data_IF_214301194406
#
_entry.id   IF_214301194406
#
_cell.length_a   1.000
_cell.length_b   1.000
_cell.length_c   1.000
_cell.angle_alpha   90.00
_cell.angle_beta   90.00
_cell.angle_gamma   90.00
#
_symmetry.space_group_name_H-M   'P 1'
#
loop_
_entity.id
_entity.type
_entity.pdbx_description
1 polymer ?
#
# COMPACT_ATOMS: atom_id res chain seq x y z
N UNK A 1 -4.37 -24.62 -8.79
CA UNK A 1 -4.44 -23.90 -7.43
C UNK A 1 -5.88 -23.86 -6.70
N UNK A 2 -6.33 -23.83 -5.81
CA UNK A 2 -7.50 -23.69 -5.53
C UNK A 2 -7.95 -21.90 -5.44
N UNK A 3 -9.25 -21.16 -5.91
CA UNK A 3 -9.62 -20.40 -5.85
C UNK A 3 -9.27 -19.60 -4.85
N UNK A 4 -9.13 -19.59 -3.47
CA UNK A 4 -8.90 -19.10 -2.46
C UNK A 4 -7.10 -18.89 -2.32
N UNK A 5 -6.62 -19.47 -3.11
CA UNK A 5 -5.42 -19.33 -2.87
C UNK A 5 -5.25 -17.73 -4.07
N UNK A 6 -5.90 -17.90 -5.09
CA UNK A 6 -5.49 -16.47 -5.84
C UNK A 6 -6.12 -15.55 -5.33
N UNK A 7 -7.21 -15.53 -4.80
CA UNK A 7 -8.18 -14.76 -3.35
C UNK A 7 -6.87 -14.02 -2.81
N UNK A 8 -6.12 -15.04 -1.68
CA UNK A 8 -4.94 -14.25 -0.99
C UNK A 8 -3.76 -13.84 -1.61
N UNK A 9 -3.74 -14.37 -2.76
CA UNK A 9 -2.45 -13.90 -3.38
C UNK A 9 -2.65 -12.60 -4.05
N UNK A 10 -4.08 -11.95 -4.21
CA UNK A 10 -4.37 -10.73 -5.08
C UNK A 10 -4.33 -9.90 -3.80
N UNK A 11 -4.63 -10.38 -2.55
CA UNK A 11 -4.74 -9.72 -1.21
C UNK A 11 -3.61 -9.45 -0.88
N UNK A 12 -2.81 -10.02 -0.51
CA UNK A 12 -1.44 -9.94 -0.48
C UNK A 12 -0.48 -8.59 -1.68
N UNK A 13 -0.73 -8.96 -3.27
CA UNK A 13 -0.24 -8.30 -3.94
C UNK A 13 -0.74 -6.63 -3.78
N UNK A 14 -1.97 -6.25 -3.23
CA UNK A 14 -2.87 -5.20 -3.11
C UNK A 14 -2.19 -4.13 -2.17
N UNK A 15 -1.75 -5.17 -0.76
CA UNK A 15 -0.82 -4.83 0.02
C UNK A 15 0.30 -4.04 0.02
N UNK A 16 1.32 -5.12 -0.82
CA UNK A 16 2.56 -4.08 -1.61
C UNK A 16 2.31 -3.05 -1.88
N UNK A 17 1.48 -3.31 -2.94
CA UNK A 17 1.32 -2.21 -3.70
C UNK A 17 1.10 -0.75 -2.95
N UNK A 18 0.39 -0.66 -2.26
CA UNK A 18 0.19 0.36 -1.19
C UNK A 18 1.05 0.73 -0.48
N UNK A 19 1.87 -0.28 -0.02
CA UNK A 19 3.52 -0.20 0.49
C UNK A 19 4.41 0.81 -0.27
N UNK A 20 4.16 0.18 -1.49
CA UNK A 20 5.06 0.55 -2.81
C UNK A 20 4.83 1.86 -2.81
N UNK A 21 3.55 2.39 -3.00
CA UNK A 21 3.36 3.58 -3.93
C UNK A 21 3.49 4.83 -2.21
N UNK A 22 3.25 4.49 -0.99
CA UNK A 22 3.44 5.12 0.00
C UNK A 22 5.35 5.31 -0.30
N UNK A 23 6.17 4.18 -0.15
CA UNK A 23 7.56 4.14 -0.09
C UNK A 23 8.28 5.31 -1.49
N UNK A 24 7.56 5.12 -2.54
CA UNK A 24 7.70 5.88 -3.42
C UNK A 24 7.57 7.35 -3.39
N UNK A 25 6.58 7.87 -2.81
CA UNK A 25 5.97 9.05 -2.80
C UNK A 25 6.77 9.94 -1.74
N UNK A 26 7.30 8.85 -0.36
CA UNK A 26 8.42 9.15 0.54
C UNK A 26 9.93 9.46 -0.09
N UNK A 27 10.33 8.60 -0.60
CA UNK A 27 11.72 8.53 -0.96
C UNK A 27 11.92 9.91 -2.09
N UNK A 28 10.52 9.96 -2.70
CA UNK A 28 10.34 11.66 -3.85
C UNK A 28 10.81 12.13 -2.87
N UNK A 29 9.86 12.80 -1.91
CA UNK A 29 9.43 13.84 -0.96
C UNK A 29 11.00 14.03 -0.59
N UNK A 30 11.69 13.09 0.13
CA UNK A 30 12.83 13.45 0.72
C UNK A 30 14.23 13.68 -0.28
N UNK A 31 13.68 13.24 -1.22
CA UNK A 31 14.98 13.95 -2.11
C UNK A 31 14.34 15.54 -2.49
N UNK A 32 13.55 15.54 -2.21
CA UNK A 32 12.96 16.98 -3.05
C UNK A 32 13.26 17.90 -1.48
N UNK A 33 13.07 17.73 -0.31
CA UNK A 33 13.54 18.29 0.44
C UNK A 33 14.71 18.34 0.98
N UNK A 34 16.10 17.64 0.66
CA UNK A 34 17.21 17.41 0.49
C UNK A 34 18.03 19.13 -0.32
N UNK A 35 17.22 18.84 -1.62
CA UNK A 35 17.28 19.90 -2.51
C UNK A 35 17.09 21.05 -2.03
N UNK A 36 15.90 21.07 -1.42
CA UNK A 36 15.52 22.55 -0.96
C UNK A 36 16.14 23.13 0.15
N UNK A 37 16.52 21.99 1.09
CA UNK A 37 17.62 22.18 2.19
C UNK A 37 18.63 22.69 1.48
N UNK A 38 19.69 22.52 0.67
CA UNK A 38 21.06 23.02 -0.25
C UNK A 38 20.70 24.70 -0.52
N UNK A 39 19.76 24.63 -1.46
CA UNK A 39 19.10 25.82 -2.18
C UNK A 39 18.92 26.97 -1.61
N UNK A 40 18.47 26.36 0.27
CA UNK A 40 18.44 27.25 1.25
C UNK A 40 19.44 28.02 2.12
N UNK A 41 20.39 26.87 2.14
CA UNK A 41 21.66 27.16 2.59
C UNK A 41 22.44 28.18 1.69
N UNK A 42 22.79 27.61 0.34
CA UNK A 42 23.33 29.11 -0.97
C UNK A 42 22.55 30.80 -0.50
N UNK A 43 20.67 30.73 -0.48
CA UNK A 43 20.31 31.76 -0.27
C UNK A 43 20.73 32.47 0.92
N UNK A 44 21.01 31.31 2.43
CA UNK A 44 21.67 32.20 3.62
C UNK A 44 22.82 32.42 3.49
N UNK A 45 23.93 31.80 2.39
CA UNK A 45 24.94 32.44 2.40
C UNK A 45 25.03 33.80 1.74
N UNK A 46 24.03 33.69 0.52
CA UNK A 46 24.01 35.40 -0.27
C UNK A 46 23.29 36.22 0.59
N UNK A 47 23.02 36.14 1.58
CA UNK A 47 22.29 37.11 2.07
C UNK A 47 23.20 37.99 3.37
N UNK A 48 24.34 36.88 3.55
CA UNK A 48 25.22 37.49 4.32
C UNK A 48 26.51 38.45 3.42
N UNK A 49 26.72 37.59 2.17
CA UNK A 49 27.70 38.42 0.64
C UNK A 49 27.16 39.25 0.24
N UNK A 50 25.60 40.11 0.64
CA UNK A 50 24.79 41.00 0.40
C UNK A 50 25.38 42.34 0.72
N UNK A 51 26.39 42.11 1.75
CA UNK A 51 27.07 43.15 2.39
C UNK A 51 28.11 43.74 1.50
N UNK A 52 28.06 43.84 0.38
CA UNK A 52 29.33 44.86 -0.24
C UNK A 52 29.16 45.90 0.11
N UNK A 53 29.88 46.24 1.18
CA UNK A 53 30.96 47.13 1.60
C UNK A 53 32.21 46.87 1.57
N UNK A 54 32.66 45.58 1.27
CA UNK A 54 33.78 45.35 1.84
C UNK A 54 34.85 46.04 0.94
N UNK A 55 34.72 45.86 -0.28
CA UNK A 55 36.25 46.09 -1.55
C UNK A 55 35.83 47.37 -2.49
N UNK A 56 34.64 48.16 -2.55
CA UNK A 56 34.34 48.92 -3.73
C UNK A 56 33.26 50.25 -2.80
N UNK A 57 32.74 51.20 -3.69
CA UNK A 57 31.97 52.08 -3.72
C UNK A 57 30.38 51.39 -3.29
N UNK A 58 29.78 52.02 -2.27
CA UNK A 58 28.74 51.37 -1.83
C UNK A 58 27.76 51.46 -3.04
N UNK A 59 27.18 50.57 -3.81
CA UNK A 59 25.83 50.43 -4.22
C UNK A 59 24.51 50.80 -4.10
N UNK A 60 24.26 51.85 -5.00
CA UNK A 60 23.02 52.50 -4.22
C UNK A 60 21.53 51.81 -3.72
N UNK A 61 21.50 52.17 -2.43
CA UNK A 61 20.44 51.70 -1.82
C UNK A 61 19.16 51.14 -2.35
N UNK A 62 18.94 51.14 -3.43
CA UNK A 62 17.65 50.81 -3.72
C UNK A 62 17.97 49.41 -4.85
N UNK A 63 19.44 49.33 -4.75
CA UNK A 63 19.90 48.37 -5.82
C UNK A 63 19.69 47.04 -4.39
N UNK A 64 20.28 47.65 -3.72
CA UNK A 64 20.70 46.98 -2.32
C UNK A 64 19.39 46.19 -1.69
N UNK A 65 17.98 47.30 -1.82
CA UNK A 65 16.52 46.60 -1.53
C UNK A 65 16.35 45.37 -1.99
N UNK A 66 16.22 45.99 -3.52
CA UNK A 66 15.92 44.94 -4.67
C UNK A 66 16.64 43.45 -4.05
N UNK A 67 18.02 43.58 -4.32
CA UNK A 67 18.44 42.30 -3.78
C UNK A 67 18.54 41.23 -2.71
N UNK A 68 18.10 41.65 -1.47
CA UNK A 68 17.42 41.47 -0.39
C UNK A 68 16.11 41.04 -0.59
N UNK A 69 15.01 41.57 -1.18
CA UNK A 69 13.76 41.76 -1.59
C UNK A 69 14.01 40.04 -2.06
N UNK A 70 14.51 40.16 -3.14
CA UNK A 70 15.02 38.86 -4.13
C UNK A 70 14.90 37.65 -3.16
N UNK A 71 16.37 38.04 -2.74
CA UNK A 71 16.77 36.87 -1.20
C UNK A 71 15.42 36.43 -0.73
N UNK A 72 14.76 37.64 0.43
CA UNK A 72 13.58 37.01 0.96
C UNK A 72 12.51 35.96 0.60
N UNK A 73 11.94 36.95 -0.64
CA UNK A 73 11.20 35.91 -1.21
C UNK A 73 11.51 34.66 -1.80
N UNK A 74 12.59 34.38 -2.24
CA UNK A 74 13.20 33.24 -2.50
C UNK A 74 13.29 32.35 -1.11
N UNK A 75 13.49 32.80 -0.02
CA UNK A 75 13.73 31.98 1.49
C UNK A 75 12.13 31.55 1.82
N UNK A 76 11.60 32.53 1.42
CA UNK A 76 9.91 32.35 1.70
C UNK A 76 9.38 31.43 1.04
N UNK A 77 9.47 31.38 -0.21
CA UNK A 77 9.23 29.95 -1.57
C UNK A 77 9.71 29.00 -1.04
N UNK A 78 10.89 28.82 -0.61
CA UNK A 78 12.00 26.88 -0.27
C UNK A 78 11.31 27.34 0.52
N UNK A 79 11.05 27.75 1.94
CA UNK A 79 10.36 27.55 3.42
C UNK A 79 9.45 26.52 3.08
N UNK A 80 7.93 27.34 2.73
CA UNK A 80 6.71 26.70 2.19
C UNK A 80 7.06 25.50 1.16
N UNK A 81 7.83 25.52 0.68
CA UNK A 81 8.31 24.27 0.06
C UNK A 81 9.00 23.17 0.59
N UNK A 82 9.58 23.39 1.43
CA UNK A 82 10.16 22.73 2.05
C UNK A 82 8.83 21.65 3.82
N UNK A 83 8.47 22.93 4.03
CA UNK A 83 6.95 22.57 4.85
C UNK A 83 6.06 21.68 4.33
N UNK A 84 5.80 21.79 2.63
CA UNK A 84 4.73 21.11 1.69
C UNK A 84 5.02 19.71 1.78
N UNK A 85 6.77 19.62 1.94
CA UNK A 85 7.55 18.13 1.56
C UNK A 85 7.72 17.62 2.84
N UNK A 86 7.77 18.16 4.02
CA UNK A 86 7.72 17.34 5.37
C UNK A 86 5.98 16.95 5.37
N UNK A 87 5.33 17.42 4.71
CA UNK A 87 3.74 17.15 5.31
C UNK A 87 3.29 16.54 4.43
N UNK A 88 3.67 16.50 2.96
CA UNK A 88 3.40 15.32 1.97
C UNK A 88 3.95 13.97 2.46
N UNK A 89 5.50 14.00 3.03
CA UNK A 89 5.77 12.61 3.43
C UNK A 89 5.04 12.30 4.99
N UNK A 90 4.32 12.82 5.79
CA UNK A 90 3.69 12.52 6.92
C UNK A 90 2.57 12.15 6.50
N UNK A 91 1.95 12.83 5.26
CA UNK A 91 0.39 12.33 5.08
C UNK A 91 0.24 10.86 4.45
N UNK A 92 1.36 10.93 3.60
CA UNK A 92 1.73 9.37 3.12
C UNK A 92 1.52 8.48 3.66
N UNK A 93 2.59 8.29 4.24
CA UNK A 93 2.73 7.44 6.16
C UNK A 93 1.41 7.13 6.23
N UNK A 94 0.41 8.36 6.62
CA UNK A 94 -0.79 8.51 7.62
C UNK A 94 -2.02 7.51 6.85
N UNK A 95 -1.77 7.93 5.74
CA UNK A 95 -2.54 7.14 4.73
C UNK A 95 -2.32 5.59 4.07
N UNK A 96 -1.14 5.54 4.28
CA UNK A 96 -1.12 3.54 4.51
C UNK A 96 -1.51 3.23 5.17
N UNK A 97 -1.19 3.55 6.72
CA UNK A 97 -1.70 2.67 7.65
C UNK A 97 -2.81 2.87 7.62
N UNK A 98 -3.97 3.98 7.40
CA UNK A 98 -5.72 3.83 6.88
C UNK A 98 -5.27 3.00 5.68
N UNK A 99 -5.09 3.10 4.84
CA UNK A 99 -5.45 1.92 3.52
C UNK A 99 -5.30 0.83 4.13
N UNK A 100 -4.14 -0.10 4.94
CA UNK A 100 -4.54 -1.26 5.20
C UNK A 100 -5.13 -1.67 6.31
N UNK A 101 -5.69 -0.88 7.35
CA UNK A 101 -6.74 -1.14 8.18
C UNK A 101 -7.89 -0.99 8.20
N UNK A 102 -8.35 -0.14 7.05
CA UNK A 102 -9.53 0.02 6.78
C UNK A 102 -10.06 -0.07 5.47
N UNK A 103 -9.00 -0.54 4.27
CA UNK A 103 -10.01 -0.22 3.40
C UNK A 103 -8.91 -2.20 2.45
N UNK A 104 -7.94 -1.84 2.92
CA UNK A 104 -7.43 -3.22 2.28
C UNK A 104 -7.94 -4.68 3.54
N UNK A 105 -8.91 -5.11 2.89
CA UNK A 105 -9.21 -6.48 4.05
C UNK A 105 -8.95 -7.79 3.59
N UNK A 106 -9.01 -8.12 4.42
CA UNK A 106 -8.59 -9.76 4.08
C UNK A 106 -10.08 -9.88 3.55
N UNK A 107 -10.01 -11.40 3.00
CA UNK A 107 -11.24 -12.18 2.32
C UNK A 107 -11.46 -12.82 3.63
N UNK A 108 -12.68 -11.88 4.39
CA UNK A 108 -13.61 -13.09 5.12
C UNK A 108 -14.45 -14.25 4.52
N UNK A 109 -13.96 -15.71 5.18
CA UNK A 109 -14.66 -16.90 4.70
C UNK A 109 -16.30 -16.34 4.98
N UNK A 110 -17.31 -17.06 4.11
CA UNK A 110 -18.88 -17.02 4.01
C UNK A 110 -19.00 -18.25 5.29
N UNK A 111 -19.90 -18.56 5.80
CA UNK A 111 -20.36 -19.84 6.72
C UNK A 111 -20.20 -20.69 6.08
N UNK A 112 -20.76 -21.17 5.20
CA UNK A 112 -20.59 -22.06 3.98
C UNK A 112 -19.24 -22.53 3.34
N UNK A 113 -17.94 -21.42 3.28
CA UNK A 113 -16.61 -22.12 3.42
C UNK A 113 -16.13 -22.38 4.63
N UNK A 114 -16.61 -22.22 5.70
CA UNK A 114 -15.90 -22.19 7.36
C UNK A 114 -16.87 -24.22 7.36
N UNK A 115 -18.29 -24.33 6.97
CA UNK A 115 -18.33 -25.64 6.79
C UNK A 115 -17.47 -26.69 6.35
N UNK A 116 -17.41 -26.14 4.77
CA UNK A 116 -16.76 -26.76 4.11
C UNK A 116 -14.92 -27.42 4.72
N UNK A 117 -14.36 -26.58 5.29
CA UNK A 117 -12.94 -26.55 5.39
C UNK A 117 -13.16 -27.10 6.64
N UNK A 118 -14.65 -27.28 7.73
CA UNK A 118 -14.94 -28.25 8.82
C UNK A 118 -14.60 -29.50 8.66
N UNK A 119 -15.31 -30.30 7.49
CA UNK A 119 -15.39 -31.40 6.81
C UNK A 119 -14.30 -32.05 6.09
N UNK A 120 -13.54 -30.73 5.60
CA UNK A 120 -11.98 -30.91 5.43
C UNK A 120 -11.05 -31.17 6.37
N UNK A 121 -10.95 -30.72 8.00
CA UNK A 121 -10.66 -30.97 8.88
C UNK A 121 -10.79 -31.87 9.66
N UNK A 122 -12.17 -32.45 9.64
CA UNK A 122 -12.46 -33.47 10.18
C UNK A 122 -12.16 -35.30 9.79
N UNK A 123 -11.82 -34.84 8.43
CA UNK A 123 -11.22 -35.94 7.67
C UNK A 123 -10.01 -35.84 7.63
N UNK A 124 -9.30 -35.17 8.09
CA UNK A 124 -7.79 -35.08 8.10
C UNK A 124 -7.75 -35.59 10.08
N UNK A 125 -8.55 -35.37 10.74
CA UNK A 125 -8.38 -35.90 12.28
C UNK A 125 -8.86 -37.50 12.03
N UNK A 126 -9.51 -37.28 11.47
CA UNK A 126 -9.97 -39.09 11.36
C UNK A 126 -9.08 -39.85 10.55
N UNK A 127 -8.04 -39.85 10.25
CA UNK A 127 -6.64 -40.44 9.45
C UNK A 127 -6.19 -41.53 10.45
N UNK A 128 -5.87 -42.37 9.72
CA UNK A 128 -5.82 -43.80 10.96
C UNK A 128 -3.75 -43.43 10.67
N UNK A 129 -3.67 -43.83 11.67
CA UNK A 129 -1.75 -43.55 11.97
C UNK A 129 -1.35 -44.17 10.83
N UNK A 130 -1.63 -45.09 10.61
CA UNK A 130 -0.91 -45.59 9.17
C UNK A 130 -0.78 -45.18 7.92
N UNK A 131 -2.02 -44.34 7.84
CA UNK A 131 -1.90 -43.32 6.93
C UNK A 131 -1.24 -41.92 6.40
N UNK A 132 -0.94 -41.53 7.81
CA UNK A 132 -0.07 -40.42 7.85
C UNK A 132 1.30 -40.83 7.82
N UNK A 133 1.67 -42.18 8.07
CA UNK A 133 3.48 -42.40 7.25
C UNK A 133 3.33 -43.18 6.02
N UNK A 134 2.51 -42.78 5.18
CA UNK A 134 2.36 -42.99 3.52
C UNK A 134 3.57 -42.93 3.15
N UNK A 135 4.22 -44.02 2.45
CA UNK A 135 5.80 -43.80 1.91
C UNK A 135 4.95 -43.87 0.52
N UNK A 136 5.66 -42.66 -0.55
CA UNK A 136 4.97 -41.96 -1.82
C UNK A 136 5.46 -42.94 -2.50
N UNK A 137 4.47 -44.06 -3.61
CA UNK A 137 4.82 -44.79 -4.60
C UNK A 137 4.50 -46.50 -4.37
N UNK A 138 3.63 -46.93 -3.72
CA UNK A 138 3.97 -48.49 -2.46
C UNK A 138 2.61 -48.96 -2.53
N UNK A 139 1.22 -48.07 -2.93
CA UNK A 139 0.09 -48.23 -3.16
C UNK A 139 -0.83 -47.90 -4.13
N UNK A 140 -1.65 -48.81 -4.58
CA UNK A 140 -2.49 -48.34 -5.62
C UNK A 140 -3.63 -47.07 -5.46
N UNK A 141 -3.47 -46.18 -6.34
CA UNK A 141 -4.44 -45.03 -6.34
C UNK A 141 -5.89 -45.01 -5.97
N UNK A 142 -6.36 -46.46 -5.93
CA UNK A 142 -7.58 -46.38 -5.82
C UNK A 142 -8.16 -47.46 -4.23
N UNK A 143 -7.50 -47.10 -3.64
CA UNK A 143 -7.89 -47.45 -1.92
C UNK A 143 -7.77 -45.88 -1.19
N UNK A 144 -7.82 -44.77 -1.99
CA UNK A 144 -7.76 -43.81 -1.45
C UNK A 144 -9.29 -43.06 -0.90
N UNK A 145 -9.80 -42.83 0.81
CA UNK A 145 -10.74 -42.04 0.93
C UNK A 145 -11.40 -41.08 0.06
N UNK A 146 -12.16 -41.16 -0.79
CA UNK A 146 -12.75 -40.45 -1.80
C UNK A 146 -13.27 -38.69 -0.79
N UNK A 147 -12.77 -37.94 -0.74
CA UNK A 147 -12.47 -36.60 -0.65
C UNK A 147 -14.64 -36.40 -0.97
N UNK A 148 -15.29 -35.44 0.10
CA UNK A 148 -16.38 -35.74 -0.08
C UNK A 148 -16.82 -34.59 -1.67
N UNK A 149 -17.57 -35.03 -2.51
CA UNK A 149 -17.69 -34.55 -3.07
C UNK A 149 -18.07 -33.48 -3.82
N UNK A 150 -17.39 -32.70 -3.97
CA UNK A 150 -17.36 -31.04 -4.08
C UNK A 150 -18.91 -30.67 -5.37
N UNK A 151 -20.40 -30.53 -4.51
CA UNK A 151 -21.50 -30.17 -5.67
C UNK A 151 -21.13 -29.18 -5.76
N UNK A 152 -20.83 -28.36 -7.20
CA UNK A 152 -20.90 -27.14 -7.86
C UNK A 152 -22.73 -26.78 -7.98
N UNK A 153 -22.91 -26.86 -7.44
CA UNK A 153 -24.69 -26.20 -7.54
C UNK A 153 -25.00 -25.05 -6.70
N UNK A 154 -24.14 -24.32 -7.12
CA UNK A 154 -24.90 -22.88 -6.81
C UNK A 154 -24.26 -21.89 -7.51
N UNK A 155 -25.05 -21.81 -8.82
CA UNK A 155 -25.34 -20.79 -9.67
C UNK A 155 -26.55 -20.52 -10.07
N UNK A 156 -27.71 -21.32 -10.17
CA UNK A 156 -29.10 -21.06 -11.16
C UNK A 156 -30.11 -20.72 -10.18
N UNK A 157 -29.91 -20.10 -8.74
CA UNK A 157 -31.28 -19.56 -8.24
C UNK A 157 -31.83 -18.04 -8.60
N UNK A 158 -31.39 -17.36 -9.25
CA UNK A 158 -31.53 -16.38 -9.41
C UNK A 158 -32.69 -15.28 -10.70
N UNK A 159 -33.07 -16.27 -11.69
CA UNK A 159 -33.88 -16.22 -12.69
C UNK A 159 -35.19 -16.24 -12.78
N UNK A 160 -35.69 -17.47 -12.07
CA UNK A 160 -37.23 -18.13 -12.13
C UNK A 160 -38.07 -17.46 -11.07
N UNK A 161 -38.47 -15.79 -10.89
CA UNK A 161 -39.69 -15.05 -10.33
C UNK A 161 -40.66 -14.87 -11.45
N UNK A 162 -41.13 -15.38 -12.02
CA UNK A 162 -42.52 -15.06 -12.25
C UNK A 162 -43.20 -16.19 -13.13
N UNK A 163 -44.53 -17.04 -12.62
CA UNK A 163 -45.57 -16.63 -13.04
C UNK A 163 -46.96 -17.43 -11.84
N UNK A 164 -47.49 -16.60 -11.42
CA UNK A 164 -49.10 -16.89 -10.64
C UNK A 164 -49.98 -17.36 -11.42
N UNK A 165 -50.85 -17.87 -11.50
CA UNK A 165 -52.05 -17.80 -11.97
C UNK A 165 -52.51 -18.95 -12.40
N UNK A 166 -53.92 -19.25 -12.49
CA UNK A 166 -55.34 -19.99 -11.32
C UNK A 166 -56.31 -20.74 -11.49
N UNK A 167 -56.56 -21.54 -11.32
CA UNK A 167 -58.21 -22.75 -11.41
C UNK A 167 -57.81 -23.81 -12.61
#
# INVERSE_FOLDING_TARGET
MSSRNMLNAQVGQYRQDVAGLVTLTTSKMDAMSMMITLILAVNAALSDAGRIGMHGAAPPQWLCGLYSGCIASSVMLMGTALWLSMHASLRAQCAMVSLLTRKVRLPIPSMAQLDNARGCGSGFEQQKFGDIFRVPFMRHPEAAPQPPEQSDDEDETAVKGKKKGKK
#
